data_IF_408290622787
#
_entry.id   IF_408290622787
#
_cell.length_a   1.000
_cell.length_b   1.000
_cell.length_c   1.000
_cell.angle_alpha   90.00
_cell.angle_beta   90.00
_cell.angle_gamma   90.00
#
_symmetry.space_group_name_H-M   'P 1'
#
loop_
_entity.id
_entity.type
_entity.pdbx_description
1 polymer ?
#
# COMPACT_ATOMS: atom_id res chain seq x y z
N UNK A 1 -14.30 -7.57 13.13
CA UNK A 1 -14.19 -5.92 13.32
C UNK A 1 -15.16 -5.53 12.11
N UNK A 2 -16.08 -4.33 12.50
CA UNK A 2 -17.06 -3.73 12.03
C UNK A 2 -18.02 -4.11 11.33
N UNK A 3 -17.35 -4.34 10.13
CA UNK A 3 -17.91 -5.29 8.80
C UNK A 3 -18.20 -7.18 8.87
N UNK A 4 -17.16 -7.51 10.00
CA UNK A 4 -17.04 -8.76 10.18
C UNK A 4 -15.90 -9.27 8.57
N UNK A 5 -15.35 -8.65 8.01
CA UNK A 5 -15.09 -9.11 6.73
C UNK A 5 -13.28 -10.04 7.11
N UNK A 6 -13.91 -11.55 6.93
CA UNK A 6 -12.98 -12.60 7.29
C UNK A 6 -11.72 -12.95 6.65
N UNK A 7 -11.79 -11.82 5.51
CA UNK A 7 -10.35 -11.75 4.40
C UNK A 7 -9.22 -11.63 4.57
N UNK A 8 -8.66 -12.67 4.28
CA UNK A 8 -7.30 -12.77 4.57
C UNK A 8 -5.84 -11.47 4.06
N UNK A 9 -5.74 -11.86 3.27
CA UNK A 9 -5.08 -11.00 2.04
C UNK A 9 -5.79 -9.29 1.78
N UNK A 10 -4.65 -8.39 1.72
CA UNK A 10 -4.70 -7.14 1.41
C UNK A 10 -5.79 -6.70 0.08
N UNK A 11 -6.07 -7.46 -0.78
CA UNK A 11 -6.17 -7.96 -1.86
C UNK A 11 -7.76 -7.77 -1.76
N UNK A 12 -8.13 -9.08 -1.12
CA UNK A 12 -9.70 -9.71 -0.39
C UNK A 12 -9.99 -9.11 0.10
N UNK A 13 -9.49 -8.00 0.86
CA UNK A 13 -10.30 -6.66 1.93
C UNK A 13 -10.53 -6.39 0.97
N UNK A 14 -9.53 -4.97 0.50
CA UNK A 14 -9.96 -3.80 -0.81
C UNK A 14 -11.03 -4.49 -1.19
N UNK A 15 -11.36 -5.31 -2.40
CA UNK A 15 -12.31 -5.87 -3.07
C UNK A 15 -13.88 -6.24 -1.69
N UNK A 16 -13.55 -6.81 -0.98
CA UNK A 16 -14.67 -6.99 0.43
C UNK A 16 -15.61 -5.32 0.49
N UNK A 17 -13.96 -4.00 1.03
CA UNK A 17 -14.54 -2.87 1.03
C UNK A 17 -15.44 -2.10 -0.20
N UNK A 18 -15.06 -2.29 -1.57
CA UNK A 18 -16.30 -2.08 -2.62
C UNK A 18 -17.37 -2.76 -2.33
N UNK A 19 -17.30 -3.95 -2.13
CA UNK A 19 -18.90 -4.46 -2.09
C UNK A 19 -19.11 -4.17 -1.24
N UNK A 20 -18.78 -3.73 0.15
CA UNK A 20 -19.63 -3.22 1.15
C UNK A 20 -20.22 -1.79 1.03
N UNK A 21 -19.53 -1.43 -0.22
CA UNK A 21 -19.98 0.74 -0.40
C UNK A 21 -18.90 1.45 0.04
N UNK A 22 -17.64 1.10 1.07
CA UNK A 22 -17.28 1.70 1.70
C UNK A 22 -16.19 2.86 0.79
N UNK A 23 -15.69 1.59 -0.10
CA UNK A 23 -14.32 2.66 -0.96
C UNK A 23 -15.89 2.45 -2.37
N UNK A 24 -14.92 3.54 -3.30
CA UNK A 24 -15.17 3.33 -4.85
C UNK A 24 -14.23 2.69 -5.12
N UNK A 25 -14.51 1.60 -6.41
CA UNK A 25 -14.07 1.01 -6.88
C UNK A 25 -12.63 1.26 -7.16
N UNK A 26 -12.61 3.15 -7.81
CA UNK A 26 -11.27 3.88 -8.24
C UNK A 26 -10.49 4.09 -7.01
N UNK A 27 -11.34 4.09 -6.24
CA UNK A 27 -10.13 4.50 -4.79
C UNK A 27 -9.45 3.15 -4.19
N UNK A 28 -10.39 1.95 -4.24
CA UNK A 28 -9.74 0.92 -4.10
C UNK A 28 -8.69 0.31 -5.30
N UNK A 29 -8.59 0.47 -6.55
CA UNK A 29 -8.01 0.54 -7.08
C UNK A 29 -6.36 1.10 -7.35
N UNK A 30 -6.67 2.85 -6.88
CA UNK A 30 -5.54 3.17 -6.58
C UNK A 30 -4.89 2.38 -5.27
N UNK A 31 -5.65 2.10 -4.44
CA UNK A 31 -4.67 1.75 -3.26
C UNK A 31 -3.97 0.16 -3.40
N UNK A 32 -4.74 -0.26 -4.39
CA UNK A 32 -3.87 -1.59 -4.86
C UNK A 32 -2.85 -1.55 -5.68
N UNK A 33 -3.02 -0.94 -6.66
CA UNK A 33 -1.81 0.21 -7.38
C UNK A 33 -0.46 0.44 -6.70
N UNK A 34 -1.05 1.07 -5.57
CA UNK A 34 -0.09 1.36 -4.58
C UNK A 34 0.72 -0.04 -3.89
N UNK A 35 0.18 -0.45 -3.57
CA UNK A 35 0.46 -1.90 -2.89
C UNK A 35 1.79 -2.75 -3.50
N UNK A 36 1.22 -3.19 -4.70
CA UNK A 36 1.67 -3.38 -5.98
C UNK A 36 3.56 -2.69 -6.13
N UNK A 37 3.26 -1.59 -6.31
CA UNK A 37 4.20 -0.53 -6.66
C UNK A 37 5.48 -0.68 -5.37
N UNK A 38 5.12 -0.47 -4.21
CA UNK A 38 5.90 -0.64 -2.95
C UNK A 38 6.32 -2.28 -2.62
N UNK A 39 5.25 -3.00 -3.16
CA UNK A 39 5.76 -4.52 -3.12
C UNK A 39 6.73 -4.78 -4.09
N UNK A 40 6.80 -4.61 -5.30
CA UNK A 40 7.73 -4.44 -6.49
C UNK A 40 8.83 -3.69 -5.88
N UNK A 41 8.89 -2.57 -5.56
CA UNK A 41 10.21 -1.61 -5.45
C UNK A 41 10.93 -2.35 -4.30
N UNK A 42 10.69 -3.17 -3.18
CA UNK A 42 10.88 -3.21 -2.41
C UNK A 42 11.63 -5.19 -2.48
N UNK A 43 10.80 -5.84 -3.30
CA UNK A 43 11.24 -6.90 -3.25
C UNK A 43 12.38 -7.17 -4.10
N UNK A 44 12.29 -6.32 -5.44
CA UNK A 44 13.40 -6.04 -6.11
C UNK A 44 14.63 -5.54 -5.66
N UNK A 45 14.51 -4.98 -4.60
CA UNK A 45 16.06 -4.49 -3.95
C UNK A 45 16.20 -5.88 -3.24
N UNK A 46 15.08 -5.89 -2.06
CA UNK A 46 16.09 -7.56 -1.38
C UNK A 46 16.42 -8.76 -2.16
N UNK A 47 16.08 -8.81 -3.47
CA UNK A 47 16.83 -9.98 -4.36
C UNK A 47 17.73 -9.20 -4.90
N UNK A 48 18.08 -8.16 -4.61
CA UNK A 48 19.34 -7.47 -5.21
C UNK A 48 20.36 -7.46 -4.45
N UNK A 49 19.84 -7.36 -3.12
CA UNK A 49 21.18 -7.48 -1.66
C UNK A 49 21.06 -9.23 -1.68
N UNK A 50 20.58 -10.01 -1.87
CA UNK A 50 20.52 -11.10 -1.38
C UNK A 50 22.01 -11.83 -2.71
N UNK A 51 21.35 -11.25 -3.81
CA UNK A 51 22.36 -11.67 -4.92
C UNK A 51 23.72 -10.97 -4.60
N UNK A 52 23.87 -9.67 -3.94
CA UNK A 52 24.97 -9.28 -3.38
C UNK A 52 25.75 -10.01 -2.53
N UNK A 53 25.05 -11.05 -1.84
CA UNK A 53 25.33 -11.51 -0.41
C UNK A 53 25.44 -10.97 1.04
N UNK A 54 24.10 -10.09 0.57
CA UNK A 54 23.93 -9.36 1.31
C UNK A 54 22.14 -9.77 2.41
N UNK A 55 22.04 -9.38 3.56
CA UNK A 55 20.67 -9.42 4.40
C UNK A 55 19.76 -8.85 3.78
N UNK A 56 18.48 -9.20 3.64
CA UNK A 56 17.46 -8.47 2.64
C UNK A 56 16.89 -7.35 3.67
N UNK A 57 16.77 -6.64 3.43
CA UNK A 57 16.06 -5.17 4.00
C UNK A 57 15.24 -4.42 3.45
N UNK A 58 14.13 -3.93 4.31
CA UNK A 58 13.48 -2.95 3.61
C UNK A 58 13.81 -1.71 3.17
N UNK A 59 14.54 -1.33 3.67
CA UNK A 59 15.14 0.09 3.15
C UNK A 59 15.54 0.11 1.56
N UNK A 60 14.37 0.90 1.14
CA UNK A 60 14.59 1.50 -0.31
C UNK A 60 15.89 3.20 -0.17
N UNK A 61 16.47 3.11 -0.96
CA UNK A 61 16.83 4.61 -1.44
C UNK A 61 16.63 5.48 -2.76
N UNK A 62 15.75 6.42 -2.03
CA UNK A 62 15.36 6.76 -3.34
C UNK A 62 15.97 7.50 -4.65
N UNK A 63 16.78 8.17 -4.23
CA UNK A 63 17.84 8.38 -5.04
C UNK A 63 18.68 7.45 -5.80
N UNK A 64 18.72 5.84 -5.81
CA UNK A 64 19.16 4.84 -6.30
C UNK A 64 17.55 4.07 -7.05
N UNK A 65 16.47 4.85 -7.12
CA UNK A 65 15.58 4.71 -8.24
C UNK A 65 15.96 5.77 -9.58
N UNK A 66 15.10 4.92 -10.86
CA UNK A 66 15.17 5.57 -11.54
C UNK A 66 14.12 6.55 -11.33
N UNK A 67 13.89 8.13 -12.61
CA UNK A 67 13.11 8.80 -11.93
C UNK A 67 11.95 8.27 -12.39
N UNK A 68 11.03 7.29 -13.05
CA UNK A 68 9.63 6.95 -12.45
C UNK A 68 9.81 6.47 -11.71
N UNK A 69 10.61 5.46 -11.06
CA UNK A 69 10.64 4.45 -10.11
C UNK A 69 9.83 5.47 -9.24
N UNK A 70 11.16 6.91 -8.45
CA UNK A 70 11.13 7.54 -7.89
C UNK A 70 9.22 8.21 -7.99
N UNK A 71 9.45 8.66 -9.44
CA UNK A 71 7.26 9.69 -9.51
C UNK A 71 6.27 8.37 -9.05
N UNK A 72 6.48 6.87 -9.45
CA UNK A 72 6.07 5.64 -9.13
C UNK A 72 5.93 5.70 -7.24
N UNK A 73 6.97 5.77 -7.08
CA UNK A 73 6.84 5.53 -5.38
C UNK A 73 6.31 6.67 -4.76
N UNK A 74 6.85 8.30 -4.95
CA UNK A 74 5.73 9.36 -4.79
C UNK A 74 4.67 9.15 -4.84
N UNK A 75 3.89 8.29 -5.83
CA UNK A 75 2.40 8.57 -6.14
C UNK A 75 1.81 7.26 -5.06
N UNK A 76 2.36 6.33 -4.95
CA UNK A 76 2.26 5.10 -3.94
C UNK A 76 2.13 5.58 -2.94
N UNK A 77 2.97 6.88 -2.39
CA UNK A 77 2.96 7.26 -0.57
C UNK A 77 1.72 7.81 -0.57
N UNK A 78 1.08 9.07 -1.53
CA UNK A 78 0.20 9.83 -1.65
C UNK A 78 -0.76 8.79 -2.05
N UNK A 79 -1.16 7.74 -2.38
CA UNK A 79 -2.30 7.04 -2.13
C UNK A 79 -2.13 6.56 -0.56
N UNK A 80 -1.47 5.84 -0.06
CA UNK A 80 -0.90 5.35 0.91
C UNK A 80 -1.60 6.74 1.99
N UNK A 81 -1.41 7.55 1.92
CA UNK A 81 -1.66 8.92 2.69
C UNK A 81 -2.89 9.27 2.78
N UNK A 82 -3.94 9.01 1.79
CA UNK A 82 -5.30 9.30 1.66
C UNK A 82 -5.73 8.28 2.12
N UNK A 83 -5.18 6.86 2.11
CA UNK A 83 -6.23 5.93 2.79
C UNK A 83 -5.89 5.96 4.41
N UNK A 84 -4.94 5.97 5.17
CA UNK A 84 -4.46 6.74 6.03
C UNK A 84 -5.43 7.81 6.66
N UNK A 85 -5.57 9.27 6.36
CA UNK A 85 -6.37 9.92 6.12
C UNK A 85 -7.78 9.57 6.60
N UNK A 86 -8.49 8.83 5.30
CA UNK A 86 -9.67 8.37 5.53
C UNK A 86 -9.97 7.57 6.92
N UNK A 87 -9.00 6.58 7.01
CA UNK A 87 -9.01 5.68 7.97
C UNK A 87 -8.92 6.57 9.36
N UNK A 88 -8.34 7.44 9.51
CA UNK A 88 -8.11 8.70 11.20
C UNK A 88 -9.52 8.83 10.86
N UNK A 89 -10.17 9.84 9.85
CA UNK A 89 -11.06 10.20 10.13
C UNK A 89 -12.56 9.50 10.44
N UNK A 90 -12.51 8.15 9.89
CA UNK A 90 -13.34 7.32 10.27
C UNK A 90 -13.25 6.66 11.64
N UNK A 91 -12.18 6.27 12.38
CA UNK A 91 -12.07 5.51 13.29
C UNK A 91 -12.01 6.88 14.16
N UNK A 92 -11.10 7.76 13.76
CA UNK A 92 -10.78 8.72 15.13
C UNK A 92 -11.70 9.68 15.96
N UNK A 93 -13.33 9.86 15.55
CA UNK A 93 -14.24 9.98 16.06
C UNK A 93 -15.41 9.55 16.69
N UNK A 94 -14.69 8.01 17.22
CA UNK A 94 -15.47 7.45 18.24
C UNK A 94 -15.49 8.71 19.83
N UNK A 95 -16.46 9.24 19.81
CA UNK A 95 -16.16 9.66 21.34
C UNK A 95 -16.61 8.34 22.24
N UNK A 96 -15.68 8.83 23.35
CA UNK A 96 -16.15 8.12 24.62
C UNK A 96 -17.53 8.59 25.12
#
# INVERSE_FOLDING_TARGET
LEKELTELSTMDRLKALVECNVFAPETAEHIRAAFEALSFLRLRREVDLIADGRKPSHFLDPNALSKNEQDLLKESFHAVSRLQDATKRHFGRTPF
#
